data_IF_441531067005
#
_entry.id   IF_441531067005
#
_cell.length_a   1.000
_cell.length_b   1.000
_cell.length_c   1.000
_cell.angle_alpha   90.00
_cell.angle_beta   90.00
_cell.angle_gamma   90.00
#
_symmetry.space_group_name_H-M   'P 1'
#
loop_
_entity.id
_entity.type
_entity.pdbx_description
1 polymer ?
#
# COMPACT_ATOMS: atom_id res chain seq x y z
N UNK A 1 11.28 -10.96 15.70
CA UNK A 1 11.80 -10.17 14.62
C UNK A 1 11.32 -9.24 14.89
N UNK A 2 12.25 -7.79 14.99
CA UNK A 2 11.97 -6.77 15.45
C UNK A 2 12.50 -6.65 13.64
N UNK A 3 11.72 -6.17 12.92
CA UNK A 3 11.80 -5.07 11.51
C UNK A 3 11.63 -3.69 11.85
N UNK A 4 12.76 -3.33 11.78
CA UNK A 4 12.69 -1.70 12.32
C UNK A 4 12.40 -0.87 11.12
N UNK A 5 12.15 0.51 11.15
CA UNK A 5 11.71 1.33 9.96
C UNK A 5 12.78 1.17 9.32
N UNK A 6 13.91 1.02 9.01
CA UNK A 6 14.94 0.67 7.74
C UNK A 6 14.50 -0.20 7.33
N UNK A 7 13.55 -1.65 8.00
CA UNK A 7 12.73 -2.86 6.97
C UNK A 7 12.12 -2.48 6.41
N UNK A 8 10.87 -1.78 6.43
CA UNK A 8 9.85 -1.07 6.12
C UNK A 8 9.98 0.29 5.48
N UNK A 9 11.00 0.57 5.62
CA UNK A 9 11.66 1.88 3.99
C UNK A 9 12.39 0.83 2.65
N UNK A 10 12.73 -0.42 2.79
CA UNK A 10 13.60 -1.33 2.02
C UNK A 10 12.54 -1.82 1.12
N UNK A 11 11.42 -2.33 1.91
CA UNK A 11 10.51 -3.32 1.28
C UNK A 11 9.25 -2.25 0.54
N UNK A 12 9.15 -0.91 1.18
CA UNK A 12 8.28 0.52 0.71
C UNK A 12 9.21 0.47 -1.02
N UNK A 13 10.78 0.58 -0.37
CA UNK A 13 11.35 0.93 -1.79
C UNK A 13 11.18 -0.43 -3.12
N UNK A 14 11.53 -1.53 -2.53
CA UNK A 14 11.34 -2.60 -3.67
C UNK A 14 10.01 -2.39 -4.30
N UNK A 15 8.58 -2.29 -3.52
CA UNK A 15 6.87 -2.46 -3.45
C UNK A 15 7.57 -1.12 -5.04
N UNK A 16 8.03 0.27 -4.66
CA UNK A 16 8.00 1.25 -5.19
C UNK A 16 8.72 0.78 -7.02
N UNK A 17 9.77 0.42 -6.81
CA UNK A 17 10.60 -0.23 -8.02
C UNK A 17 9.54 -0.70 -8.93
N UNK A 18 8.92 -2.09 -8.15
CA UNK A 18 7.81 -3.19 -9.21
C UNK A 18 6.69 -1.88 -9.76
N UNK A 19 6.28 -1.01 -8.62
CA UNK A 19 5.43 -0.05 -9.73
C UNK A 19 5.43 0.63 -10.15
N UNK A 20 7.00 1.31 -10.10
CA UNK A 20 7.64 1.96 -11.13
C UNK A 20 7.73 1.30 -12.81
N UNK A 21 8.01 0.11 -12.66
CA UNK A 21 8.23 -1.25 -13.26
C UNK A 21 6.76 -0.94 -14.22
N UNK A 22 5.46 -1.24 -13.25
CA UNK A 22 4.60 -1.27 -13.75
C UNK A 22 3.88 -0.46 -14.93
N UNK A 23 4.30 1.62 -14.37
CA UNK A 23 4.18 2.66 -14.72
C UNK A 23 4.93 2.17 -15.89
N UNK A 24 6.22 1.98 -16.46
CA UNK A 24 7.00 2.25 -17.67
C UNK A 24 6.27 1.34 -18.91
N UNK A 25 6.08 -0.11 -18.05
CA UNK A 25 5.61 -1.53 -18.69
C UNK A 25 3.89 -1.11 -19.21
N UNK A 26 3.12 -0.43 -18.51
CA UNK A 26 1.91 -0.04 -18.91
C UNK A 26 0.88 -0.90 -18.32
N UNK A 27 1.46 -1.53 -17.32
CA UNK A 27 0.47 -2.89 -16.65
C UNK A 27 -0.35 -1.83 -15.85
N UNK A 28 -0.06 -0.63 -14.95
CA UNK A 28 -0.90 -0.11 -14.65
C UNK A 28 -1.14 1.49 -15.29
N UNK A 29 -2.32 1.17 -15.78
CA UNK A 29 -3.12 2.57 -16.68
C UNK A 29 -2.86 4.08 -16.07
N UNK A 30 -3.27 4.36 -14.84
CA UNK A 30 -3.33 5.24 -13.83
C UNK A 30 -1.64 5.86 -14.05
N UNK A 31 -0.44 5.36 -13.70
CA UNK A 31 0.78 5.19 -13.03
C UNK A 31 1.51 5.51 -14.80
N UNK A 32 0.64 4.43 -16.10
CA UNK A 32 1.45 5.04 -17.04
C UNK A 32 1.23 6.28 -17.61
N UNK A 33 -0.03 7.14 -17.33
CA UNK A 33 -0.88 8.09 -17.90
C UNK A 33 0.64 9.09 -17.36
N UNK A 34 0.68 8.98 -15.89
CA UNK A 34 1.32 10.10 -15.26
C UNK A 34 3.09 10.08 -15.87
N UNK A 35 3.49 8.91 -15.76
CA UNK A 35 4.24 8.83 -16.43
C UNK A 35 5.29 9.21 -17.60
N UNK A 36 4.18 9.33 -18.81
CA UNK A 36 4.03 10.11 -20.29
C UNK A 36 3.69 11.81 -19.92
N UNK A 37 3.53 12.26 -19.02
CA UNK A 37 3.21 13.34 -18.22
C UNK A 37 4.19 13.88 -17.87
N UNK A 38 4.76 13.40 -16.63
CA UNK A 38 6.03 13.90 -16.13
C UNK A 38 6.78 12.41 -14.99
N UNK A 39 7.64 11.75 -16.03
CA UNK A 39 8.31 11.08 -15.26
C UNK A 39 9.06 11.03 -14.13
N UNK A 40 9.83 12.34 -13.69
CA UNK A 40 10.20 12.92 -12.55
C UNK A 40 9.00 12.27 -11.26
N UNK A 41 7.72 13.28 -11.22
CA UNK A 41 6.92 13.31 -10.54
C UNK A 41 6.51 11.65 -10.40
N UNK A 42 6.00 10.86 -11.43
CA UNK A 42 5.77 9.66 -11.29
C UNK A 42 6.64 8.54 -10.18
N UNK A 43 8.35 8.92 -10.69
CA UNK A 43 9.23 8.60 -9.74
C UNK A 43 9.22 8.85 -8.34
N UNK A 44 8.87 9.79 -7.90
CA UNK A 44 8.76 10.40 -7.18
C UNK A 44 7.01 9.45 -6.46
N UNK A 45 6.07 9.57 -6.89
CA UNK A 45 4.95 8.92 -6.51
C UNK A 45 5.38 7.69 -6.12
N UNK A 46 6.03 6.94 -7.14
CA UNK A 46 5.68 5.65 -7.11
C UNK A 46 6.36 4.48 -5.96
N UNK A 47 7.93 5.42 -5.97
CA UNK A 47 9.31 5.18 -5.37
C UNK A 47 9.30 5.84 -3.99
N UNK A 48 9.74 7.11 -4.13
CA UNK A 48 9.79 8.31 -2.50
C UNK A 48 8.88 8.01 -1.21
N UNK A 49 7.26 7.96 -1.97
CA UNK A 49 5.99 7.80 -1.38
C UNK A 49 6.21 6.47 -0.82
N UNK A 50 6.56 5.58 -1.34
CA UNK A 50 6.25 4.27 -0.86
C UNK A 50 7.11 4.02 0.31
N UNK A 51 8.63 4.56 0.17
CA UNK A 51 9.91 4.28 1.08
C UNK A 51 8.80 5.04 2.25
N UNK A 52 8.81 6.02 1.96
CA UNK A 52 8.53 6.64 3.32
C UNK A 52 6.81 6.27 3.77
N UNK A 53 5.73 5.79 3.21
CA UNK A 53 4.67 4.77 3.49
C UNK A 53 6.17 3.83 4.31
N UNK A 54 6.66 2.88 4.02
CA UNK A 54 7.56 1.72 4.60
C UNK A 54 7.88 1.78 5.83
N UNK A 55 8.56 3.49 6.05
CA UNK A 55 9.06 3.36 7.05
C UNK A 55 8.78 4.48 8.25
N UNK A 56 7.18 5.28 7.91
CA UNK A 56 6.50 5.44 8.59
C UNK A 56 5.38 4.42 9.76
N UNK A 57 5.05 4.01 8.62
CA UNK A 57 4.86 1.75 9.44
C UNK A 57 5.44 1.51 10.23
N UNK A 58 6.81 1.24 9.86
CA UNK A 58 7.63 0.64 10.74
C UNK A 58 8.03 1.78 12.00
N UNK A 59 8.05 3.08 11.90
CA UNK A 59 8.31 3.95 13.39
C UNK A 59 6.90 3.29 13.62
N UNK A 60 5.44 3.15 13.40
CA UNK A 60 4.16 3.43 13.56
C UNK A 60 4.44 1.89 14.72
N UNK A 61 4.82 0.79 14.12
CA UNK A 61 4.92 -0.50 14.73
C UNK A 61 6.02 -0.57 15.85
N UNK A 62 7.41 -0.19 15.97
CA UNK A 62 7.92 0.28 16.84
C UNK A 62 7.59 0.98 17.80
N UNK A 63 6.11 2.42 18.24
CA UNK A 63 6.30 3.04 19.26
C UNK A 63 4.74 1.81 19.59
N UNK A 64 4.25 1.13 18.66
CA UNK A 64 2.86 0.15 19.28
C UNK A 64 3.55 -1.05 20.15
N UNK A 65 4.89 -1.43 19.58
CA UNK A 65 5.39 -2.66 20.35
C UNK A 65 5.71 -2.02 21.61
N UNK A 66 5.76 -0.59 21.58
CA UNK A 66 6.35 -0.53 23.42
C UNK A 66 5.25 -0.06 24.64
N UNK A 67 3.97 -0.13 23.42
CA UNK A 67 3.04 0.25 24.58
C UNK A 67 1.99 -0.81 24.59
N UNK A 68 2.69 -1.88 23.57
CA UNK A 68 1.35 -3.07 23.67
C UNK A 68 2.04 -4.09 24.70
N UNK A 69 1.44 -4.44 25.48
CA UNK A 69 1.87 -5.42 26.88
C UNK A 69 1.55 -6.79 26.48
N UNK A 70 0.47 -6.99 25.48
CA UNK A 70 -0.24 -8.57 25.07
C UNK A 70 0.43 -9.23 23.46
N UNK A 71 1.00 -7.96 23.01
CA UNK A 71 1.94 -8.17 21.68
C UNK A 71 0.86 -8.86 20.60
N UNK A 72 -0.59 -8.42 20.61
CA UNK A 72 -1.50 -8.54 19.65
C UNK A 72 -2.25 -7.87 18.52
N UNK A 73 -2.62 -6.58 19.39
CA UNK A 73 -3.20 -5.44 18.69
C UNK A 73 -2.02 -4.74 18.30
N UNK A 74 -0.42 -4.42 18.32
CA UNK A 74 0.40 -3.77 17.83
C UNK A 74 0.46 -4.68 15.82
N UNK A 75 0.12 -6.13 15.69
CA UNK A 75 0.04 -6.44 14.79
C UNK A 75 -0.91 -6.08 13.82
N UNK A 76 -2.45 -5.60 14.50
CA UNK A 76 -3.70 -5.27 14.11
C UNK A 76 -3.29 -4.03 13.12
N UNK A 77 -2.96 -2.88 14.25
CA UNK A 77 -3.40 -1.88 14.02
C UNK A 77 -1.95 -1.57 12.82
N UNK A 78 -1.22 -2.16 13.16
CA UNK A 78 0.31 -2.22 12.07
C UNK A 78 -0.40 -2.31 10.65
N UNK A 79 -0.84 -3.56 10.86
CA UNK A 79 -1.25 -3.76 9.15
C UNK A 79 -2.73 -2.84 8.91
N UNK A 80 -3.59 -2.25 9.23
CA UNK A 80 -4.16 -1.27 9.15
C UNK A 80 -3.49 -0.30 8.79
N UNK A 81 -2.45 0.23 9.02
CA UNK A 81 -1.70 1.54 9.14
C UNK A 81 -1.29 1.46 7.66
N UNK A 82 -0.69 0.29 6.93
CA UNK A 82 -0.12 0.08 6.28
C UNK A 82 -0.93 0.94 4.84
N UNK A 83 -2.55 0.41 4.58
CA UNK A 83 -3.04 0.79 3.28
C UNK A 83 -3.87 2.20 3.82
N UNK A 84 -3.67 2.61 4.87
CA UNK A 84 -3.88 3.95 5.33
C UNK A 84 -3.00 5.26 4.86
N UNK A 85 -1.79 4.94 5.45
CA UNK A 85 -0.48 5.57 4.87
C UNK A 85 -0.19 5.64 3.55
N UNK A 86 -0.47 4.56 2.79
CA UNK A 86 -0.44 4.09 1.37
C UNK A 86 -0.91 5.55 0.83
N UNK A 87 -2.69 5.07 1.36
CA UNK A 87 -3.47 5.87 0.68
C UNK A 87 -3.46 7.51 0.97
N UNK A 88 -2.95 7.92 1.99
CA UNK A 88 -2.63 9.20 2.31
C UNK A 88 -1.31 9.89 1.59
N UNK A 89 -0.33 8.87 1.29
CA UNK A 89 0.93 9.65 0.85
C UNK A 89 0.64 9.40 -0.67
N UNK A 90 -0.03 8.85 -1.19
CA UNK A 90 0.43 8.49 -3.06
C UNK A 90 -1.19 9.11 -3.43
N UNK A 91 -2.32 9.22 -2.65
CA UNK A 91 -3.72 10.01 -3.31
C UNK A 91 -3.23 11.43 -2.83
N UNK A 92 -2.65 11.79 -1.52
CA UNK A 92 -2.32 13.12 -1.24
C UNK A 92 -1.53 14.05 -2.68
N UNK A 93 -0.31 12.68 -2.60
CA UNK A 93 0.43 13.67 -3.95
C UNK A 93 0.12 13.50 -5.40
N UNK A 94 -0.29 12.53 -6.05
CA UNK A 94 -2.00 12.77 -6.62
C UNK A 94 -2.30 14.13 -6.63
N UNK A 95 -3.06 14.62 -5.64
CA UNK A 95 -4.16 15.69 -5.62
C UNK A 95 -3.21 16.73 -5.59
N UNK A 96 -1.88 16.73 -5.08
CA UNK A 96 -1.32 17.68 -5.28
C UNK A 96 -0.39 17.87 -6.60
N UNK A 97 0.26 17.09 -6.99
CA UNK A 97 0.65 17.09 -8.13
C UNK A 97 0.18 17.18 -9.41
N UNK A 98 -0.64 16.15 -10.24
CA UNK A 98 -1.33 15.57 -11.09
C UNK A 98 -2.75 15.98 -11.11
N UNK A 99 -3.49 16.58 -9.81
CA UNK A 99 -5.06 16.69 -9.99
C UNK A 99 -5.60 18.25 -11.01
N UNK A 100 -4.45 19.11 -11.30
CA UNK A 100 -5.14 19.80 -12.49
C UNK A 100 -4.74 19.20 -14.30
N UNK A 101 -4.10 17.80 -14.10
CA UNK A 101 -4.08 17.25 -15.28
C UNK A 101 -5.68 16.84 -16.24
N UNK A 102 -5.80 17.00 -17.09
CA UNK A 102 -6.71 16.65 -17.67
C UNK A 102 -7.72 14.99 -17.68
N UNK A 103 -6.53 14.13 -17.60
CA UNK A 103 -6.81 12.88 -17.19
C UNK A 103 -6.87 12.75 -15.88
N UNK A 104 -6.74 13.67 -14.45
CA UNK A 104 -7.64 13.18 -13.46
C UNK A 104 -9.15 13.86 -13.58
N UNK A 105 -9.05 15.18 -14.22
CA UNK A 105 -10.00 16.24 -14.03
C UNK A 105 -11.40 15.23 -14.74
N UNK A 106 -10.97 14.48 -15.94
CA UNK A 106 -11.94 13.09 -16.14
C UNK A 106 -12.49 12.39 -15.60
N UNK A 107 -11.41 12.03 -14.71
CA UNK A 107 -11.80 11.14 -13.52
C UNK A 107 -13.00 11.46 -12.41
N UNK A 108 -12.41 13.12 -11.89
CA UNK A 108 -13.04 13.84 -11.09
C UNK A 108 -14.60 13.57 -11.48
N UNK A 109 -14.61 13.95 -13.02
CA UNK A 109 -15.94 14.18 -13.33
C UNK A 109 -16.63 13.25 -13.74
N UNK A 110 -16.49 11.89 -13.98
CA UNK A 110 -16.93 10.59 -14.21
C UNK A 110 -17.27 9.77 -12.62
N UNK A 111 -16.60 10.33 -11.86
CA UNK A 111 -16.87 10.04 -10.35
C UNK A 111 -17.73 10.91 -9.75
N UNK A 112 -18.45 12.14 -10.47
CA UNK A 112 -19.07 13.28 -9.68
C UNK A 112 -18.79 13.91 -8.41
N UNK A 113 -17.58 13.96 -8.52
CA UNK A 113 -16.69 14.27 -7.05
C UNK A 113 -16.68 15.61 -7.22
N UNK A 114 -17.10 16.60 -6.28
CA UNK A 114 -17.53 18.07 -6.45
C UNK A 114 -15.97 18.53 -5.64
N UNK A 115 -15.17 17.74 -4.77
CA UNK A 115 -14.09 18.34 -4.59
C UNK A 115 -13.20 17.23 -4.41
N UNK A 116 -11.65 17.96 -4.06
CA UNK A 116 -10.41 16.99 -4.26
C UNK A 116 -10.54 15.32 -3.35
N UNK A 117 -11.09 15.87 -2.35
CA UNK A 117 -11.11 14.82 -0.44
C UNK A 117 -12.66 14.00 -0.93
N UNK A 118 -13.44 14.34 -1.80
CA UNK A 118 -14.47 13.29 -2.47
C UNK A 118 -13.71 12.71 -3.47
N UNK A 119 -13.19 12.85 -3.93
CA UNK A 119 -12.75 12.19 -5.72
C UNK A 119 -11.02 11.08 -4.67
N UNK A 120 -10.81 11.61 -3.83
CA UNK A 120 -9.96 10.28 -2.98
C UNK A 120 -10.81 9.35 -2.28
N UNK A 121 -12.01 9.76 -1.80
CA UNK A 121 -12.50 8.76 -1.07
C UNK A 121 -13.35 7.88 -1.77
N UNK A 122 -13.99 8.48 -3.04
CA UNK A 122 -14.77 7.38 -3.94
C UNK A 122 -13.74 6.65 -5.14
N UNK A 123 -12.90 7.31 -5.44
CA UNK A 123 -11.68 6.53 -5.81
C UNK A 123 -10.99 4.94 -5.19
N UNK A 124 -10.65 5.85 -3.78
CA UNK A 124 -10.42 4.90 -2.99
C UNK A 124 -10.96 3.87 -2.57
N UNK A 125 -12.52 4.15 -1.79
CA UNK A 125 -13.88 3.44 -1.55
C UNK A 125 -13.73 2.28 -2.70
N UNK A 126 -13.74 2.58 -4.13
CA UNK A 126 -14.36 1.64 -4.96
C UNK A 126 -12.93 0.45 -5.43
N UNK A 127 -11.62 1.15 -5.26
CA UNK A 127 -10.51 0.34 -5.34
C UNK A 127 -10.34 -0.26 -4.20
N UNK A 128 -10.71 -0.03 -3.06
CA UNK A 128 -10.51 -0.48 -1.82
C UNK A 128 -11.27 -2.11 -1.64
N UNK A 129 -12.65 -1.67 -1.73
CA UNK A 129 -13.69 -2.48 -2.16
C UNK A 129 -13.13 -3.72 -3.00
N UNK A 130 -12.71 -3.88 -3.95
CA UNK A 130 -11.67 -4.55 -4.67
C UNK A 130 -10.60 -4.98 -4.14
N UNK A 131 -9.66 -4.37 -3.80
CA UNK A 131 -8.68 -5.19 -2.93
C UNK A 131 -9.31 -6.12 -1.83
N UNK A 132 -10.11 -5.38 -1.18
CA UNK A 132 -10.93 -6.49 -0.06
C UNK A 132 -11.10 -7.87 -0.18
N UNK A 133 -12.06 -7.92 -1.49
CA UNK A 133 -12.41 -9.16 -1.85
C UNK A 133 -10.80 -9.71 -2.55
N UNK A 134 -10.32 -9.16 -3.06
CA UNK A 134 -9.22 -10.37 -4.22
C UNK A 134 -8.48 -10.49 -2.43
N UNK A 135 -7.98 -9.85 -1.79
CA UNK A 135 -6.74 -10.16 -0.54
C UNK A 135 -7.89 -11.19 -0.22
N UNK A 136 -8.96 -10.96 0.62
CA UNK A 136 -10.05 -12.11 1.43
C UNK A 136 -9.52 -13.31 0.71
N UNK A 137 -10.06 -13.31 -0.65
CA UNK A 137 -9.92 -14.49 -1.62
C UNK A 137 -8.19 -15.27 -1.61
N UNK A 138 -7.93 -14.28 -1.89
CA UNK A 138 -6.09 -14.95 -2.09
C UNK A 138 -5.49 -15.16 -0.90
N UNK A 139 -5.73 -13.88 0.24
CA UNK A 139 -4.94 -14.32 1.60
C UNK A 139 -5.22 -15.36 2.24
N UNK A 140 -6.71 -15.82 2.40
CA UNK A 140 -7.06 -16.92 2.87
C UNK A 140 -6.59 -18.31 2.43
N UNK A 141 -6.54 -18.32 0.79
CA UNK A 141 -5.87 -19.57 0.54
C UNK A 141 -4.36 -19.40 0.45
N UNK A 142 -3.79 -18.33 0.30
CA UNK A 142 -2.45 -18.23 0.75
C UNK A 142 -2.13 -18.64 2.33
N UNK A 143 -2.64 -17.91 3.17
CA UNK A 143 -2.43 -18.26 4.67
C UNK A 143 -2.65 -19.69 5.16
N UNK A 144 -4.01 -20.69 4.55
CA UNK A 144 -4.18 -21.82 4.70
C UNK A 144 -2.92 -23.23 3.88
N UNK A 145 -2.73 -22.24 2.70
CA UNK A 145 -1.21 -23.01 2.18
C UNK A 145 0.06 -22.81 2.88
N UNK A 146 0.36 -21.89 3.47
CA UNK A 146 1.54 -21.93 4.97
C UNK A 146 1.28 -22.35 5.97
N UNK A 147 0.01 -21.96 6.54
CA UNK A 147 -0.25 -23.07 7.27
C UNK A 147 0.33 -24.77 7.44
N UNK A 148 -0.74 -25.46 6.17
CA UNK A 148 -0.42 -26.79 5.84
C UNK A 148 1.03 -26.75 5.67
N UNK A 149 1.48 -26.34 5.06
CA UNK A 149 3.47 -26.11 5.00
C UNK A 149 4.29 -26.50 5.97
N UNK A 150 3.54 -25.46 6.95
CA UNK A 150 4.73 -25.42 8.91
C UNK A 150 4.00 -26.29 9.44
N UNK A 151 2.75 -26.59 9.36
CA UNK A 151 2.18 -27.51 9.88
C UNK A 151 2.67 -29.17 9.51
N UNK A 152 3.05 -29.38 8.22
CA UNK A 152 3.91 -30.55 8.46
C UNK A 152 5.57 -30.50 8.66
N UNK A 153 5.85 -29.71 9.27
CA UNK A 153 7.28 -29.00 9.67
C UNK A 153 7.37 -29.56 11.40
N UNK A 154 5.96 -29.41 12.02
CA UNK A 154 6.36 -29.50 13.16
C UNK A 154 6.97 -30.59 13.51
N UNK A 155 8.10 -31.23 14.60
CA UNK A 155 8.67 -32.45 14.61
C UNK A 155 7.91 -32.88 15.98
N UNK A 156 7.44 -34.62 15.39
CA UNK A 156 6.72 -35.33 16.22
C UNK A 156 7.37 -35.02 17.91
N UNK A 157 7.05 -34.23 18.56
CA UNK A 157 7.21 -34.20 19.99
C UNK A 157 7.78 -36.02 20.64
N UNK A 158 8.96 -36.52 20.43
CA UNK A 158 9.27 -37.69 21.19
C UNK A 158 8.81 -37.32 22.55
N UNK A 159 7.84 -38.82 23.25
CA UNK A 159 7.44 -39.00 24.43
C UNK A 159 8.50 -39.58 24.87
#
# INVERSE_FOLDING_TARGET
MTMGPTAGAILGGVFGLVSMKDAITGVSAMTSVFFQISPINTFVLCVVMRVLMGWCVGLLFRVLRRVDHKKSWSYFVGALSAPLLNTIFFMGYIVLVFYKTDYIQERVASLGAANPLMFVVLLVGVQGLIEIIVGCAVGGVLARAVASFLGHRAPAKAE
#
